data_IF_724027993122
#
_entry.id   IF_724027993122
#
_cell.length_a   1.000
_cell.length_b   1.000
_cell.length_c   1.000
_cell.angle_alpha   90.00
_cell.angle_beta   90.00
_cell.angle_gamma   90.00
#
_symmetry.space_group_name_H-M   'P 1'
#
loop_
_entity.id
_entity.type
_entity.pdbx_description
1 polymer ?
#
# COMPACT_ATOMS: atom_id res chain seq x y z
N UNK A 1 -20.54 -8.22 11.38
CA UNK A 1 -19.58 -8.17 12.42
C UNK A 1 -18.56 -6.53 11.81
N UNK A 2 -18.67 -5.89 12.57
CA UNK A 2 -17.40 -4.17 11.66
C UNK A 2 -16.53 -4.49 12.27
N UNK A 3 -15.51 -5.10 12.04
CA UNK A 3 -14.09 -5.20 12.73
C UNK A 3 -13.31 -4.07 12.94
N UNK A 4 -13.25 -4.16 14.65
CA UNK A 4 -13.05 -2.63 14.86
C UNK A 4 -11.48 -2.76 14.42
N UNK A 5 -10.63 -1.37 13.99
CA UNK A 5 -9.29 -1.41 13.95
C UNK A 5 -8.57 -0.92 15.24
N UNK A 6 -7.51 -2.15 15.29
CA UNK A 6 -6.92 -2.05 16.55
C UNK A 6 -5.40 -1.05 16.06
N UNK A 7 -5.40 0.44 16.55
CA UNK A 7 -4.63 1.37 15.92
C UNK A 7 -3.25 0.43 16.78
N UNK A 8 -3.35 0.34 18.09
CA UNK A 8 -1.97 0.01 18.90
C UNK A 8 -1.43 -1.23 18.49
N UNK A 9 -1.92 -1.91 17.20
CA UNK A 9 -1.34 -2.87 17.16
C UNK A 9 -0.49 -2.54 15.73
N UNK A 10 -0.52 -0.82 14.88
CA UNK A 10 0.87 -0.26 14.25
C UNK A 10 1.44 0.02 14.74
N UNK A 11 2.63 -0.15 14.94
CA UNK A 11 3.68 0.39 16.19
C UNK A 11 4.74 1.21 14.92
N UNK A 12 4.94 0.62 13.81
CA UNK A 12 6.25 0.84 13.14
C UNK A 12 5.85 2.25 11.99
N UNK A 13 6.33 2.83 11.28
CA UNK A 13 6.56 3.76 10.10
C UNK A 13 7.06 2.29 9.37
N UNK A 14 6.09 2.78 8.37
CA UNK A 14 7.02 2.03 6.64
C UNK A 14 6.13 2.70 5.47
N UNK A 15 6.44 3.99 5.33
CA UNK A 15 5.87 5.03 4.66
C UNK A 15 7.26 5.00 3.62
N UNK A 16 7.20 4.52 2.47
CA UNK A 16 8.05 4.37 1.23
C UNK A 16 8.75 3.14 1.71
N UNK A 17 8.61 2.12 2.73
CA UNK A 17 9.14 0.99 2.57
C UNK A 17 8.43 0.03 2.86
N UNK A 18 6.82 -0.03 2.38
CA UNK A 18 6.03 -1.52 2.35
C UNK A 18 6.23 -2.14 1.08
N UNK A 19 6.57 -3.62 1.98
CA UNK A 19 6.86 -4.60 1.36
C UNK A 19 5.90 -5.86 1.23
N UNK A 20 5.92 -7.05 0.61
CA UNK A 20 4.95 -7.90 0.22
C UNK A 20 5.01 -8.64 1.50
N UNK A 21 4.23 -9.27 2.28
CA UNK A 21 3.59 -9.92 3.61
C UNK A 21 3.53 -8.88 5.00
N UNK A 22 3.31 -7.61 4.26
CA UNK A 22 3.04 -6.23 5.44
C UNK A 22 1.48 -6.42 5.97
N UNK A 23 1.23 -6.31 7.07
CA UNK A 23 -0.21 -5.95 7.31
C UNK A 23 -0.20 -4.29 7.87
N UNK A 24 -1.14 -3.40 6.72
CA UNK A 24 -0.24 -2.04 7.16
C UNK A 24 -1.46 -1.52 7.18
N UNK A 25 -1.75 -0.15 7.78
CA UNK A 25 -2.62 0.52 7.69
C UNK A 25 -2.44 2.14 7.03
N UNK A 26 -3.47 2.72 6.71
CA UNK A 26 -3.29 3.66 5.82
C UNK A 26 -4.45 4.63 5.83
N UNK A 27 -4.48 5.80 5.23
CA UNK A 27 -5.56 6.80 5.50
C UNK A 27 -5.82 7.14 3.27
N UNK A 28 -6.56 6.90 2.65
CA UNK A 28 -7.23 7.84 1.48
C UNK A 28 -8.02 8.59 1.41
N UNK A 29 -8.00 9.24 0.78
CA UNK A 29 -9.25 10.05 0.42
C UNK A 29 -10.20 9.53 -0.80
N UNK A 30 -11.45 9.73 -0.69
CA UNK A 30 -12.75 8.80 -1.33
C UNK A 30 -13.08 10.44 -2.12
N UNK A 31 -12.96 10.09 -3.05
CA UNK A 31 -13.65 10.50 -4.47
C UNK A 31 -14.87 10.40 -5.00
N UNK A 32 -16.10 10.97 -5.02
CA UNK A 32 -16.99 11.04 -6.12
C UNK A 32 -17.53 11.57 -6.87
N UNK A 33 -18.85 11.70 -7.93
CA UNK A 33 -18.91 12.38 -8.87
C UNK A 33 -18.20 11.96 -10.30
N UNK A 34 -18.38 13.03 -11.18
CA UNK A 34 -17.56 12.31 -12.73
C UNK A 34 -15.90 12.50 -12.38
N UNK A 35 -14.98 11.77 -13.08
CA UNK A 35 -13.91 11.80 -13.25
C UNK A 35 -13.58 13.13 -13.74
N UNK A 36 -13.97 13.93 -14.81
CA UNK A 36 -13.91 14.95 -15.00
C UNK A 36 -14.04 16.24 -13.46
N UNK A 37 -14.69 16.33 -12.96
CA UNK A 37 -15.23 17.04 -11.49
C UNK A 37 -14.96 16.39 -10.40
N UNK A 38 -14.19 15.21 -9.95
CA UNK A 38 -13.87 14.61 -9.08
C UNK A 38 -14.31 15.83 -7.53
N UNK A 39 -15.97 15.16 -6.70
CA UNK A 39 -15.98 15.87 -5.58
C UNK A 39 -15.39 14.95 -4.03
N UNK A 40 -14.62 15.91 -3.29
CA UNK A 40 -14.20 15.16 -2.51
C UNK A 40 -15.32 14.96 -1.08
N UNK A 41 -15.34 13.32 -0.82
CA UNK A 41 -16.29 12.66 -0.01
C UNK A 41 -16.09 12.69 1.16
N UNK A 42 -14.77 12.37 1.65
CA UNK A 42 -14.02 12.62 2.98
C UNK A 42 -12.71 11.36 2.95
N UNK A 43 -12.42 10.61 4.21
CA UNK A 43 -11.37 10.14 4.21
C UNK A 43 -11.89 8.61 4.45
N UNK A 44 -10.83 7.32 4.29
CA UNK A 44 -11.51 6.24 5.10
C UNK A 44 -9.96 5.41 5.05
N UNK A 45 -9.55 5.05 5.85
CA UNK A 45 -8.30 4.48 6.91
C UNK A 45 -9.11 2.72 6.69
N UNK A 46 -7.53 2.16 5.96
CA UNK A 46 -7.55 1.06 5.42
C UNK A 46 -6.52 -0.10 6.08
N UNK A 47 -6.97 -0.82 6.77
CA UNK A 47 -6.25 -1.73 7.24
C UNK A 47 -6.06 -3.25 6.23
N UNK A 48 -4.93 -3.58 5.53
CA UNK A 48 -4.82 -4.32 4.97
C UNK A 48 -3.28 -5.16 4.56
N UNK A 49 -3.38 -6.21 4.15
CA UNK A 49 -2.58 -7.33 3.67
C UNK A 49 -1.55 -7.05 2.26
N UNK A 50 -0.46 -6.61 2.62
CA UNK A 50 -0.12 -6.84 0.85
C UNK A 50 0.40 -8.50 0.51
N UNK A 51 -0.89 -8.72 -0.35
CA UNK A 51 0.04 -9.70 -0.99
C UNK A 51 0.89 -9.64 -2.22
N UNK A 52 0.83 -8.50 -2.59
CA UNK A 52 2.38 -8.79 -3.97
C UNK A 52 2.51 -7.19 -4.20
N UNK A 53 3.72 -6.74 -4.45
CA UNK A 53 4.21 -5.70 -5.13
C UNK A 53 4.70 -5.44 -6.49
N UNK A 54 4.90 -4.17 -6.97
CA UNK A 54 5.24 -3.97 -8.58
C UNK A 54 5.90 -3.11 -9.16
N UNK A 55 6.92 -2.92 -9.83
CA UNK A 55 7.28 -1.86 -10.70
C UNK A 55 6.61 -1.72 -11.72
N UNK A 56 5.81 -1.01 -12.30
CA UNK A 56 5.46 -0.85 -13.82
C UNK A 56 6.71 -0.57 -14.56
N UNK A 57 7.29 -1.30 -15.62
CA UNK A 57 8.09 -1.14 -16.54
C UNK A 57 8.41 0.40 -16.87
N UNK A 58 7.04 0.62 -17.67
CA UNK A 58 7.14 2.32 -18.51
C UNK A 58 7.09 3.34 -17.98
N UNK A 59 6.50 3.20 -16.59
CA UNK A 59 5.90 4.86 -15.44
C UNK A 59 6.95 4.59 -14.38
N UNK A 60 7.87 3.47 -13.86
CA UNK A 60 8.08 3.10 -12.51
C UNK A 60 6.79 3.65 -11.39
N UNK A 61 5.50 2.98 -12.13
CA UNK A 61 4.40 3.16 -11.07
C UNK A 61 4.55 1.81 -10.28
N UNK A 62 4.70 1.79 -8.88
CA UNK A 62 4.93 1.42 -8.16
C UNK A 62 3.61 1.09 -7.27
N UNK A 63 3.24 -0.58 -7.34
CA UNK A 63 1.44 -0.35 -7.01
C UNK A 63 1.50 -2.11 -6.02
N UNK A 64 0.78 -1.87 -5.23
CA UNK A 64 0.06 -3.04 -4.32
C UNK A 64 -0.99 -3.59 -4.44
N UNK A 65 -0.75 -5.19 -4.49
CA UNK A 65 -2.42 -5.73 -4.65
C UNK A 65 -2.35 -6.30 -2.79
N UNK A 66 -3.29 -5.78 -2.62
CA UNK A 66 -3.86 -5.31 -0.87
C UNK A 66 -5.06 -6.77 -0.78
N UNK A 67 -4.95 -7.42 0.24
CA UNK A 67 -6.43 -7.80 0.98
C UNK A 67 -7.16 -7.19 1.91
N UNK A 68 -8.05 -6.05 2.23
CA UNK A 68 -8.87 -5.68 3.24
C UNK A 68 -8.88 -6.17 3.86
N UNK A 69 -8.25 -6.05 5.53
CA UNK A 69 -8.79 -6.93 6.38
C UNK A 69 -9.59 -6.54 7.51
N UNK A 70 -9.84 -4.69 7.92
CA UNK A 70 -10.48 -3.39 7.88
C UNK A 70 -10.84 -2.74 7.24
N UNK A 71 -11.83 -1.61 7.32
CA UNK A 71 -12.31 -0.67 6.81
C UNK A 71 -12.91 0.30 7.44
N UNK A 72 -12.79 1.91 7.95
CA UNK A 72 -13.56 2.50 8.12
C UNK A 72 -13.35 3.98 7.75
N UNK A 73 -14.83 4.66 7.82
CA UNK A 73 -14.61 5.94 7.66
C UNK A 73 -15.62 6.05 6.32
N UNK A 74 -15.54 7.05 5.12
CA UNK A 74 -15.96 7.27 4.54
C UNK A 74 -16.12 5.98 2.58
N UNK A 75 -17.23 5.50 2.65
CA UNK A 75 -17.58 4.20 1.53
C UNK A 75 -16.59 3.23 1.84
N UNK A 76 -16.70 2.54 3.26
CA UNK A 76 -15.48 1.64 3.82
C UNK A 76 -15.56 0.40 2.65
N UNK A 77 -14.28 -0.48 2.68
CA UNK A 77 -14.24 -1.54 1.82
C UNK A 77 -14.24 -2.87 2.30
N UNK A 78 -15.52 -3.84 1.98
CA UNK A 78 -15.30 -5.49 2.34
C UNK A 78 -14.28 -5.57 2.55
N UNK A 79 -14.23 -6.52 3.98
CA UNK A 79 -13.26 -7.43 4.75
C UNK A 79 -13.43 -8.37 3.82
N UNK A 80 -11.65 -8.60 3.47
CA UNK A 80 -11.84 -9.95 2.02
C UNK A 80 -11.50 -9.50 0.45
N UNK A 81 -11.65 -8.43 0.48
CA UNK A 81 -11.47 -7.67 -0.96
C UNK A 81 -10.08 -7.30 -0.88
N UNK A 82 -9.88 -8.37 -2.33
CA UNK A 82 -8.82 -7.57 -3.45
C UNK A 82 -8.41 -6.11 -3.97
N UNK A 83 -7.50 -5.34 -3.68
CA UNK A 83 -7.58 -4.27 -4.51
C UNK A 83 -6.79 -3.62 -4.58
N UNK A 84 -6.51 -2.94 -5.66
CA UNK A 84 -5.15 -2.44 -6.16
C UNK A 84 -4.80 -1.48 -5.57
N UNK A 85 -3.58 -0.52 -5.17
CA UNK A 85 -3.24 0.20 -4.82
C UNK A 85 -1.93 1.38 -5.20
N UNK A 86 -1.93 2.41 -5.52
CA UNK A 86 -0.12 2.97 -6.30
C UNK A 86 0.47 3.48 -4.77
N UNK A 87 1.21 3.04 -4.76
CA UNK A 87 2.13 3.50 -3.85
C UNK A 87 2.57 5.13 -3.31
N UNK A 88 2.78 5.71 -4.00
CA UNK A 88 2.10 7.32 -3.68
C UNK A 88 1.11 7.70 -3.23
N UNK A 89 -0.24 6.88 -3.55
CA UNK A 89 -1.80 6.84 -2.64
C UNK A 89 -1.40 6.18 -1.14
N UNK A 90 -0.90 5.06 -0.90
CA UNK A 90 -0.77 3.97 0.19
C UNK A 90 0.26 5.24 1.29
N UNK A 91 1.24 5.69 0.63
CA UNK A 91 2.20 6.94 1.29
C UNK A 91 1.67 7.92 2.13
N UNK A 92 0.64 8.38 1.53
CA UNK A 92 0.10 10.01 0.91
C UNK A 92 -0.09 11.20 2.76
N UNK A 93 -0.03 10.28 3.05
CA UNK A 93 -0.96 10.44 4.54
C UNK A 93 -0.04 9.83 5.69
N UNK A 94 1.06 9.16 5.52
CA UNK A 94 1.96 8.36 6.17
C UNK A 94 1.29 6.91 6.21
N UNK A 95 2.25 5.76 6.31
CA UNK A 95 1.52 4.10 6.17
C UNK A 95 2.18 3.60 7.59
N UNK A 96 1.64 3.18 8.60
CA UNK A 96 2.69 2.09 9.48
C UNK A 96 1.80 0.77 9.28
N UNK A 97 2.87 -0.27 10.11
CA UNK A 97 2.77 -1.66 9.66
C UNK A 97 2.79 -1.98 11.23
N UNK A 98 2.22 -3.63 11.38
CA UNK A 98 1.90 -4.37 12.35
C UNK A 98 3.90 -4.69 12.49
N UNK A 99 4.36 -5.70 13.46
CA UNK A 99 5.63 -6.20 13.67
C UNK A 99 5.34 -7.88 12.67
N UNK A 100 6.23 -8.29 12.44
CA UNK A 100 5.94 -9.20 12.00
C UNK A 100 6.77 -10.39 13.10
N UNK A 101 6.36 -11.52 12.70
CA UNK A 101 7.04 -12.42 13.97
C UNK A 101 7.93 -12.18 13.76
N UNK A 102 8.67 -12.28 12.66
CA UNK A 102 10.37 -12.20 12.76
C UNK A 102 10.60 -11.47 11.51
N UNK A 103 11.49 -10.36 12.19
CA UNK A 103 11.78 -9.14 11.44
C UNK A 103 13.18 -9.41 10.49
N UNK A 104 13.60 -10.12 10.66
CA UNK A 104 14.32 -10.73 9.69
C UNK A 104 14.45 -11.11 8.86
N UNK A 105 12.88 -12.08 8.32
CA UNK A 105 12.04 -12.27 7.10
C UNK A 105 11.64 -11.35 6.53
N UNK A 106 11.32 -10.00 7.34
CA UNK A 106 10.41 -8.99 6.47
C UNK A 106 11.94 -7.82 5.72
N UNK A 107 13.04 -8.09 6.35
CA UNK A 107 14.10 -7.66 6.21
C UNK A 107 14.30 -8.26 4.66
N UNK A 108 14.64 -9.72 4.43
CA UNK A 108 14.66 -10.39 3.34
C UNK A 108 13.64 -10.05 1.96
N UNK A 109 12.73 -10.39 2.59
CA UNK A 109 11.41 -9.53 1.73
C UNK A 109 11.87 -8.23 1.30
N UNK A 110 11.93 -7.02 1.89
CA UNK A 110 12.47 -5.63 1.77
C UNK A 110 13.56 -5.27 0.71
N UNK A 111 14.59 -6.15 1.46
CA UNK A 111 16.14 -6.40 -0.08
C UNK A 111 15.48 -6.73 -1.23
N UNK A 112 14.94 -7.68 -1.34
CA UNK A 112 14.28 -8.55 -2.79
C UNK A 112 13.44 -7.25 -3.80
N UNK A 113 12.76 -6.55 -2.62
CA UNK A 113 11.44 -5.55 -3.21
C UNK A 113 12.54 -4.48 -3.92
N UNK A 114 13.82 -4.06 -3.19
CA UNK A 114 14.61 -2.89 -3.91
C UNK A 114 15.67 -3.66 -4.69
N UNK A 115 16.31 -4.89 -4.69
CA UNK A 115 16.69 -5.25 -5.76
C UNK A 115 16.14 -5.48 -7.31
N UNK A 116 15.28 -5.53 -6.84
CA UNK A 116 14.07 -6.01 -8.12
C UNK A 116 13.77 -4.61 -8.83
N UNK A 117 13.59 -3.76 -7.63
CA UNK A 117 13.37 -2.32 -8.22
C UNK A 117 14.47 -1.27 -8.79
N UNK A 118 15.47 -1.33 -8.53
CA UNK A 118 16.83 -0.79 -8.59
C UNK A 118 16.94 -1.86 -10.30
N UNK A 119 16.76 -3.06 -10.31
CA UNK A 119 16.94 -3.38 -11.74
C UNK A 119 15.96 -2.97 -12.64
N UNK A 120 14.30 -2.55 -12.55
CA UNK A 120 13.23 -1.81 -12.92
C UNK A 120 14.20 -0.72 -13.55
N UNK A 121 14.97 -0.29 -12.60
CA UNK A 121 15.44 1.60 -12.67
C UNK A 121 16.42 1.42 -13.55
N UNK A 122 17.02 0.14 -13.76
CA UNK A 122 18.87 -0.15 -14.81
C UNK A 122 17.95 -0.05 -16.16
N UNK A 123 17.13 -0.67 -15.91
CA UNK A 123 16.34 -1.38 -17.10
C UNK A 123 15.66 0.09 -18.08
N UNK A 124 15.03 0.66 -17.12
CA UNK A 124 14.74 2.20 -18.24
C UNK A 124 15.49 3.16 -18.57
N UNK A 125 16.60 3.52 -17.66
CA UNK A 125 17.84 4.16 -18.16
C UNK A 125 18.41 3.64 -19.44
N UNK A 126 18.77 2.74 -19.50
CA UNK A 126 19.43 1.70 -21.09
C UNK A 126 18.21 2.05 -22.10
N UNK A 127 16.87 1.80 -21.86
CA UNK A 127 16.08 2.28 -22.60
C UNK A 127 15.74 3.89 -22.82
N UNK A 128 16.67 4.08 -22.01
CA UNK A 128 16.48 6.11 -22.70
C UNK A 128 17.79 6.45 -22.85
N UNK A 129 19.09 5.75 -22.86
CA UNK A 129 20.15 5.99 -23.55
C UNK A 129 20.13 5.97 -25.27
#
# INVERSE_FOLDING_TARGET
MTMVINYSAFTHDCTGDVCTGDVILFSEAVFGGSHRRPTHLGERTIVARVLKDSYGAERQQHTFTLEVIACEGVQPIEAGTRTTRKGRNVYRNGCRRMPWQDESQRREALNEKHTRGDAARAERAERRA
#
